data_IF_827767474879
#
_entry.id   IF_827767474879
#
_cell.length_a   1.000
_cell.length_b   1.000
_cell.length_c   1.000
_cell.angle_alpha   90.00
_cell.angle_beta   90.00
_cell.angle_gamma   90.00
#
_symmetry.space_group_name_H-M   'P 1'
#
loop_
_entity.id
_entity.type
_entity.pdbx_description
1 polymer ?
2 non-polymer ?
3 non-polymer ?
4 non-polymer ?
5 water ?
#
# COMPACT_ATOMS: atom_id res chain seq x y z
N UNK A 22 -26.97 15.66 7.58
CA UNK A 22 -25.82 14.73 7.88
C UNK A 22 -24.73 14.89 6.81
N UNK A 23 -23.48 14.96 7.24
CA UNK A 23 -22.36 15.21 6.32
C UNK A 23 -21.84 14.01 5.49
N UNK A 24 -21.74 12.83 6.11
CA UNK A 24 -21.25 11.64 5.41
C UNK A 24 -22.26 11.11 4.43
N UNK A 25 -23.52 11.49 4.61
CA UNK A 25 -24.58 11.06 3.72
C UNK A 25 -24.51 11.79 2.39
N UNK A 26 -24.18 13.09 2.45
CA UNK A 26 -24.07 13.88 1.23
C UNK A 26 -22.90 13.30 0.40
N UNK A 27 -21.80 12.98 1.06
CA UNK A 27 -20.63 12.37 0.41
C UNK A 27 -21.01 11.12 -0.38
N UNK A 28 -21.70 10.23 0.29
CA UNK A 28 -22.17 9.01 -0.35
C UNK A 28 -23.14 9.26 -1.46
N UNK A 29 -24.11 10.13 -1.26
CA UNK A 29 -25.09 10.34 -2.32
C UNK A 29 -24.36 10.97 -3.56
N UNK A 30 -23.38 11.80 -3.32
CA UNK A 30 -22.65 12.40 -4.44
C UNK A 30 -21.87 11.31 -5.20
N UNK A 31 -21.18 10.48 -4.47
CA UNK A 31 -20.40 9.41 -5.08
C UNK A 31 -21.25 8.43 -5.86
N UNK A 32 -22.33 7.99 -5.27
CA UNK A 32 -23.13 6.96 -5.88
C UNK A 32 -23.85 7.48 -7.09
N UNK A 33 -24.12 8.79 -7.15
CA UNK A 33 -24.85 9.39 -8.27
C UNK A 33 -23.96 9.76 -9.48
N UNK A 34 -22.66 9.75 -9.24
CA UNK A 34 -21.70 10.15 -10.28
C UNK A 34 -21.51 9.10 -11.34
N UNK A 35 -21.38 9.51 -12.59
CA UNK A 35 -20.97 8.58 -13.65
C UNK A 35 -19.47 8.45 -13.43
N UNK A 36 -18.95 7.23 -13.47
CA UNK A 36 -17.56 7.00 -13.22
C UNK A 36 -16.78 7.20 -14.52
N UNK A 37 -15.86 8.14 -14.56
CA UNK A 37 -15.06 8.31 -15.78
C UNK A 37 -14.21 7.09 -16.11
N UNK A 38 -13.78 7.03 -17.35
CA UNK A 38 -12.96 5.93 -17.81
C UNK A 38 -11.58 5.92 -17.18
N UNK A 39 -10.93 4.75 -17.17
CA UNK A 39 -9.58 4.66 -16.68
C UNK A 39 -8.65 5.57 -17.48
N UNK A 40 -8.88 5.68 -18.78
CA UNK A 40 -8.04 6.57 -19.59
C UNK A 40 -8.14 8.00 -19.12
N UNK A 41 -9.36 8.48 -18.95
CA UNK A 41 -9.59 9.84 -18.45
C UNK A 41 -8.94 10.07 -17.10
N UNK A 42 -9.01 9.08 -16.23
CA UNK A 42 -8.51 9.22 -14.87
C UNK A 42 -7.00 9.00 -14.70
N UNK A 43 -6.35 8.53 -15.79
CA UNK A 43 -4.90 8.32 -15.89
C UNK A 43 -4.37 7.26 -14.92
N UNK A 44 -5.26 6.42 -14.44
CA UNK A 44 -4.88 5.45 -13.42
C UNK A 44 -4.04 4.25 -13.91
N UNK A 45 -3.88 4.08 -15.22
CA UNK A 45 -3.01 3.03 -15.73
C UNK A 45 -1.55 3.46 -15.72
N UNK A 46 -1.30 4.73 -15.49
CA UNK A 46 0.08 5.27 -15.56
C UNK A 46 0.89 5.02 -14.29
N UNK A 47 2.05 4.37 -14.38
CA UNK A 47 2.88 4.27 -13.20
C UNK A 47 3.30 5.63 -12.60
N UNK A 48 3.40 6.70 -13.43
CA UNK A 48 3.76 8.06 -12.96
C UNK A 48 2.59 8.87 -12.36
N UNK A 49 1.47 8.25 -12.16
CA UNK A 49 0.28 8.93 -11.61
C UNK A 49 0.54 9.68 -10.32
N UNK A 50 -0.09 10.87 -10.28
CA UNK A 50 -0.14 11.71 -9.10
C UNK A 50 -1.60 11.96 -8.63
N UNK A 51 -1.82 11.83 -7.34
CA UNK A 51 -3.10 12.17 -6.73
C UNK A 51 -3.28 13.60 -6.26
N UNK A 52 -2.23 14.39 -6.31
CA UNK A 52 -2.20 15.68 -5.66
C UNK A 52 -3.28 16.65 -6.10
N UNK A 53 -3.65 16.59 -7.38
CA UNK A 53 -4.61 17.50 -7.94
C UNK A 53 -6.04 16.98 -7.83
N UNK A 54 -6.21 15.79 -7.26
CA UNK A 54 -7.53 15.17 -7.17
C UNK A 54 -8.25 15.45 -5.86
N UNK A 55 -9.54 15.72 -5.92
CA UNK A 55 -10.31 15.81 -4.70
C UNK A 55 -10.55 14.45 -4.09
N UNK A 56 -11.04 14.42 -2.85
CA UNK A 56 -11.36 13.12 -2.24
C UNK A 56 -12.42 12.40 -3.07
N UNK A 57 -13.43 13.08 -3.61
CA UNK A 57 -14.46 12.43 -4.39
C UNK A 57 -13.79 11.84 -5.62
N UNK A 58 -12.87 12.55 -6.21
CA UNK A 58 -12.26 12.01 -7.44
C UNK A 58 -11.41 10.76 -7.11
N UNK A 59 -10.74 10.71 -5.96
CA UNK A 59 -10.01 9.50 -5.59
C UNK A 59 -10.99 8.32 -5.40
N UNK A 60 -12.18 8.60 -4.90
CA UNK A 60 -13.17 7.56 -4.75
C UNK A 60 -13.66 7.05 -6.10
N UNK A 61 -13.88 7.93 -7.06
CA UNK A 61 -14.29 7.56 -8.39
C UNK A 61 -13.20 6.73 -9.07
N UNK A 62 -11.91 7.12 -8.88
CA UNK A 62 -10.79 6.35 -9.40
C UNK A 62 -10.81 4.91 -8.82
N UNK A 63 -11.13 4.78 -7.53
CA UNK A 63 -11.19 3.49 -6.87
C UNK A 63 -12.32 2.64 -7.44
N UNK A 64 -13.49 3.23 -7.66
CA UNK A 64 -14.57 2.49 -8.29
C UNK A 64 -14.10 1.99 -9.67
N UNK A 65 -13.41 2.84 -10.44
CA UNK A 65 -12.94 2.44 -11.74
C UNK A 65 -11.97 1.27 -11.64
N UNK A 66 -11.15 1.24 -10.61
CA UNK A 66 -10.19 0.13 -10.46
C UNK A 66 -10.95 -1.16 -10.27
N UNK A 67 -11.96 -1.18 -9.40
CA UNK A 67 -12.70 -2.40 -9.19
C UNK A 67 -13.41 -2.80 -10.47
N UNK A 68 -13.94 -1.79 -11.18
CA UNK A 68 -14.72 -2.06 -12.41
C UNK A 68 -13.84 -2.67 -13.52
N UNK A 69 -12.69 -2.05 -13.79
CA UNK A 69 -11.84 -2.46 -14.91
C UNK A 69 -11.04 -3.71 -14.63
N UNK A 70 -10.98 -4.14 -13.36
CA UNK A 70 -10.41 -5.44 -13.02
C UNK A 70 -11.52 -6.54 -13.03
N UNK A 71 -12.72 -6.16 -13.45
CA UNK A 71 -13.85 -7.09 -13.70
C UNK A 71 -14.38 -7.63 -12.38
N UNK A 72 -14.15 -6.93 -11.27
CA UNK A 72 -14.52 -7.42 -9.93
C UNK A 72 -15.98 -7.10 -9.58
N UNK A 73 -16.51 -5.99 -10.09
CA UNK A 73 -17.89 -5.58 -9.78
C UNK A 73 -18.87 -6.56 -10.39
N UNK A 74 -18.67 -6.81 -11.67
CA UNK A 74 -19.48 -7.72 -12.44
C UNK A 74 -19.40 -9.13 -11.83
N UNK A 75 -18.17 -9.62 -11.78
CA UNK A 75 -17.88 -10.98 -11.28
C UNK A 75 -18.46 -11.37 -9.92
N UNK A 76 -18.31 -10.51 -8.96
CA UNK A 76 -18.65 -10.81 -7.61
C UNK A 76 -19.94 -10.14 -7.19
N UNK A 77 -20.59 -9.56 -8.21
CA UNK A 77 -21.91 -8.90 -8.07
C UNK A 77 -22.03 -7.92 -6.93
N UNK A 78 -21.08 -7.00 -6.95
CA UNK A 78 -21.07 -5.96 -5.98
C UNK A 78 -22.13 -4.94 -6.36
N UNK A 79 -22.99 -4.62 -5.40
CA UNK A 79 -23.98 -3.60 -5.57
C UNK A 79 -23.25 -2.25 -5.53
N UNK A 80 -23.59 -1.35 -6.41
CA UNK A 80 -22.90 -0.08 -6.55
C UNK A 80 -22.89 0.72 -5.26
N UNK A 81 -24.02 0.83 -4.61
CA UNK A 81 -24.13 1.61 -3.41
C UNK A 81 -23.25 1.03 -2.30
N UNK A 82 -23.14 -0.28 -2.27
CA UNK A 82 -22.36 -0.94 -1.24
C UNK A 82 -20.86 -0.70 -1.46
N UNK A 83 -20.41 -0.81 -2.70
CA UNK A 83 -19.03 -0.53 -3.02
C UNK A 83 -18.73 0.94 -2.69
N UNK A 84 -19.63 1.84 -3.06
CA UNK A 84 -19.43 3.23 -2.73
C UNK A 84 -19.29 3.44 -1.21
N UNK A 85 -20.18 2.81 -0.44
CA UNK A 85 -20.12 2.96 1.03
C UNK A 85 -18.82 2.41 1.58
N UNK A 86 -18.41 1.22 1.09
CA UNK A 86 -17.15 0.57 1.59
C UNK A 86 -15.96 1.48 1.34
N UNK A 87 -15.89 2.05 0.14
CA UNK A 87 -14.76 2.91 -0.22
C UNK A 87 -14.70 4.09 0.73
N UNK A 88 -15.84 4.73 0.96
CA UNK A 88 -15.93 5.89 1.85
C UNK A 88 -15.60 5.50 3.30
N UNK A 89 -15.99 4.31 3.73
CA UNK A 89 -15.67 3.82 5.08
C UNK A 89 -14.17 3.58 5.20
N UNK A 90 -13.56 3.01 4.16
CA UNK A 90 -12.09 2.80 4.19
C UNK A 90 -11.41 4.20 4.32
N UNK A 91 -11.80 5.13 3.45
CA UNK A 91 -11.22 6.44 3.48
C UNK A 91 -11.38 7.11 4.89
N UNK A 92 -12.54 7.00 5.52
CA UNK A 92 -12.81 7.62 6.81
C UNK A 92 -11.95 7.01 7.90
N UNK A 93 -11.57 5.76 7.74
CA UNK A 93 -10.84 5.06 8.80
C UNK A 93 -9.30 5.21 8.72
N UNK A 94 -8.82 6.10 7.85
CA UNK A 94 -7.47 6.61 7.85
C UNK A 94 -7.53 7.89 8.72
N UNK A 95 -6.43 8.17 9.39
CA UNK A 95 -6.36 9.37 10.22
C UNK A 95 -5.82 10.52 9.38
N UNK A 96 -6.71 11.47 9.09
CA UNK A 96 -6.38 12.49 8.10
C UNK A 96 -5.17 13.34 8.38
N UNK A 97 -4.87 13.56 9.64
CA UNK A 97 -3.77 14.40 10.01
C UNK A 97 -2.44 13.68 10.25
N UNK A 98 -2.42 12.36 10.11
CA UNK A 98 -1.15 11.61 10.06
C UNK A 98 -0.52 12.04 8.70
N UNK A 99 0.73 12.47 8.70
CA UNK A 99 1.28 13.15 7.49
C UNK A 99 1.44 12.31 6.24
N UNK A 100 1.84 11.07 6.41
CA UNK A 100 2.08 10.14 5.30
C UNK A 100 1.10 8.99 5.26
N UNK A 101 0.94 8.30 6.38
CA UNK A 101 0.06 7.11 6.40
C UNK A 101 -1.42 7.48 6.61
N UNK A 102 -1.99 8.03 5.55
CA UNK A 102 -3.37 8.50 5.48
C UNK A 102 -3.98 7.94 4.19
N UNK A 103 -5.21 8.34 3.91
CA UNK A 103 -5.90 7.77 2.78
C UNK A 103 -5.15 7.92 1.49
N UNK A 104 -4.45 9.03 1.29
CA UNK A 104 -3.76 9.20 0.01
C UNK A 104 -2.69 8.17 -0.19
N UNK A 105 -2.00 7.74 0.88
CA UNK A 105 -1.02 6.67 0.71
C UNK A 105 -1.69 5.36 0.32
N UNK A 106 -2.80 5.03 0.94
CA UNK A 106 -3.55 3.80 0.61
C UNK A 106 -4.07 3.83 -0.83
N UNK A 107 -4.64 4.95 -1.20
CA UNK A 107 -5.10 5.18 -2.56
C UNK A 107 -3.96 5.01 -3.59
N UNK A 108 -2.82 5.62 -3.32
CA UNK A 108 -1.67 5.49 -4.22
C UNK A 108 -1.19 4.05 -4.31
N UNK A 109 -1.23 3.36 -3.20
CA UNK A 109 -0.82 1.97 -3.20
C UNK A 109 -1.72 1.12 -4.09
N UNK A 110 -3.03 1.35 -3.95
CA UNK A 110 -4.04 0.64 -4.78
C UNK A 110 -3.84 1.05 -6.28
N UNK A 111 -3.56 2.31 -6.54
CA UNK A 111 -3.37 2.76 -7.92
C UNK A 111 -2.13 2.08 -8.53
N UNK A 112 -1.04 1.96 -7.72
CA UNK A 112 0.14 1.21 -8.20
C UNK A 112 -0.20 -0.23 -8.49
N UNK A 113 -0.99 -0.81 -7.60
CA UNK A 113 -1.44 -2.19 -7.84
C UNK A 113 -2.22 -2.27 -9.16
N UNK A 114 -3.14 -1.37 -9.39
CA UNK A 114 -3.89 -1.39 -10.67
C UNK A 114 -2.95 -1.23 -11.87
N UNK A 115 -2.01 -0.29 -11.80
CA UNK A 115 -1.05 -0.06 -12.89
C UNK A 115 -0.19 -1.28 -13.12
N UNK A 116 0.28 -1.93 -12.04
CA UNK A 116 1.09 -3.16 -12.18
C UNK A 116 0.27 -4.28 -12.84
N UNK A 117 -0.99 -4.40 -12.45
CA UNK A 117 -1.82 -5.43 -13.04
C UNK A 117 -2.09 -5.15 -14.53
N UNK A 118 -2.32 -3.89 -14.89
CA UNK A 118 -2.66 -3.49 -16.24
C UNK A 118 -1.41 -3.20 -17.07
N UNK A 119 -0.81 -2.04 -16.89
CA UNK A 119 0.38 -1.66 -17.65
C UNK A 119 1.52 -2.64 -17.43
N UNK A 120 1.65 -3.15 -16.22
CA UNK A 120 2.71 -4.06 -15.87
C UNK A 120 2.44 -5.50 -16.24
N UNK A 121 1.25 -5.75 -16.72
CA UNK A 121 0.83 -7.06 -17.22
C UNK A 121 0.85 -8.20 -16.21
N UNK A 122 0.61 -7.87 -14.96
CA UNK A 122 0.60 -8.88 -13.91
C UNK A 122 -0.78 -9.55 -13.87
N UNK A 123 -1.86 -8.89 -14.36
CA UNK A 123 -3.19 -9.42 -14.17
C UNK A 123 -3.41 -10.88 -14.58
N UNK A 124 -2.94 -11.21 -15.76
CA UNK A 124 -3.14 -12.52 -16.31
C UNK A 124 -2.33 -13.61 -15.66
N UNK A 125 -1.42 -13.22 -14.77
CA UNK A 125 -0.67 -14.18 -13.97
C UNK A 125 -1.44 -14.61 -12.71
N UNK A 126 -2.54 -13.92 -12.38
CA UNK A 126 -3.25 -14.14 -11.10
C UNK A 126 -4.67 -14.60 -11.27
N UNK A 127 -5.25 -15.18 -10.24
CA UNK A 127 -6.67 -15.52 -10.26
C UNK A 127 -7.56 -14.36 -9.90
N UNK A 128 -8.83 -14.49 -10.24
CA UNK A 128 -9.80 -13.46 -9.87
C UNK A 128 -9.82 -13.17 -8.37
N UNK A 129 -9.74 -14.23 -7.56
CA UNK A 129 -9.75 -14.02 -6.10
C UNK A 129 -8.51 -13.33 -5.59
N UNK A 130 -7.37 -13.65 -6.17
CA UNK A 130 -6.12 -12.96 -5.85
C UNK A 130 -6.24 -11.49 -6.18
N UNK A 131 -6.78 -11.15 -7.34
CA UNK A 131 -6.88 -9.76 -7.74
C UNK A 131 -7.83 -9.02 -6.80
N UNK A 132 -8.95 -9.63 -6.50
CA UNK A 132 -9.90 -9.05 -5.53
C UNK A 132 -9.21 -8.79 -4.20
N UNK A 133 -8.49 -9.78 -3.68
CA UNK A 133 -7.86 -9.64 -2.37
C UNK A 133 -6.76 -8.59 -2.39
N UNK A 134 -5.98 -8.56 -3.46
CA UNK A 134 -4.88 -7.59 -3.56
C UNK A 134 -5.40 -6.14 -3.62
N UNK A 135 -6.49 -5.92 -4.36
CA UNK A 135 -7.01 -4.59 -4.40
C UNK A 135 -7.56 -4.12 -3.03
N UNK A 136 -8.36 -4.97 -2.42
CA UNK A 136 -8.90 -4.71 -1.06
C UNK A 136 -7.74 -4.51 -0.09
N UNK A 137 -6.73 -5.38 -0.14
CA UNK A 137 -5.60 -5.26 0.76
C UNK A 137 -4.85 -3.99 0.54
N UNK A 138 -4.62 -3.61 -0.69
CA UNK A 138 -3.87 -2.40 -0.96
C UNK A 138 -4.60 -1.20 -0.34
N UNK A 139 -5.91 -1.13 -0.53
CA UNK A 139 -6.66 -0.02 0.01
C UNK A 139 -6.75 0.00 1.53
N UNK A 140 -6.73 -1.18 2.12
CA UNK A 140 -7.02 -1.36 3.56
C UNK A 140 -5.71 -1.52 4.40
N UNK A 141 -4.50 -1.60 3.76
CA UNK A 141 -3.31 -2.14 4.40
C UNK A 141 -2.72 -1.30 5.51
N UNK A 142 -3.07 0.00 5.61
CA UNK A 142 -2.59 0.90 6.68
C UNK A 142 -3.76 1.49 7.51
N UNK A 143 -4.92 0.86 7.47
CA UNK A 143 -6.10 1.39 8.15
C UNK A 143 -5.84 1.77 9.59
N UNK A 144 -6.28 2.99 9.97
CA UNK A 144 -6.18 3.48 11.35
C UNK A 144 -4.71 3.61 11.82
N UNK A 145 -3.80 3.85 10.90
CA UNK A 145 -2.37 3.97 11.23
C UNK A 145 -2.20 5.15 12.19
N UNK A 146 -1.54 4.94 13.34
CA UNK A 146 -1.29 6.04 14.26
C UNK A 146 -0.17 6.97 13.96
N UNK A 147 0.60 6.75 12.90
CA UNK A 147 1.71 7.64 12.59
C UNK A 147 2.96 7.36 13.40
N UNK A 148 3.02 6.19 14.03
CA UNK A 148 4.24 5.71 14.71
C UNK A 148 4.44 4.25 14.34
N UNK A 149 5.68 3.81 14.49
CA UNK A 149 6.12 2.52 14.00
C UNK A 149 5.82 1.38 15.01
N UNK A 150 5.97 0.15 14.52
CA UNK A 150 5.87 -1.04 15.39
C UNK A 150 6.79 -0.94 16.59
N UNK A 151 8.02 -0.52 16.38
CA UNK A 151 8.98 -0.41 17.49
C UNK A 151 8.50 0.56 18.55
N UNK A 152 7.93 1.67 18.12
CA UNK A 152 7.35 2.64 19.07
C UNK A 152 6.22 2.02 19.89
N UNK A 153 5.34 1.26 19.24
CA UNK A 153 4.25 0.63 19.97
C UNK A 153 4.75 -0.37 20.99
N UNK A 154 5.77 -1.12 20.63
CA UNK A 154 6.42 -2.05 21.55
C UNK A 154 7.04 -1.35 22.71
N UNK A 155 7.75 -0.27 22.44
CA UNK A 155 8.46 0.47 23.49
C UNK A 155 7.60 1.25 24.43
N UNK A 156 6.39 1.61 24.01
CA UNK A 156 5.46 2.32 24.88
C UNK A 156 4.44 1.34 25.46
N UNK A 157 4.71 0.03 25.32
CA UNK A 157 3.88 -1.02 25.93
C UNK A 157 2.42 -0.97 25.56
N UNK A 158 2.18 -0.71 24.29
CA UNK A 158 0.84 -0.59 23.81
C UNK A 158 0.13 -1.91 23.97
N UNK A 159 -1.16 -1.85 24.22
CA UNK A 159 -1.93 -3.07 24.33
C UNK A 159 -1.96 -3.85 23.03
N UNK A 160 -1.84 -3.15 21.90
CA UNK A 160 -1.79 -3.82 20.61
C UNK A 160 -0.55 -4.71 20.54
N UNK A 161 0.58 -4.21 21.00
CA UNK A 161 1.80 -4.99 20.99
C UNK A 161 1.69 -6.21 21.91
N UNK A 162 1.02 -6.06 23.05
CA UNK A 162 0.80 -7.17 23.96
C UNK A 162 -0.07 -8.21 23.28
N UNK A 163 -1.19 -7.77 22.68
CA UNK A 163 -2.14 -8.71 22.02
C UNK A 163 -1.47 -9.51 20.91
N UNK A 164 -0.61 -8.82 20.18
CA UNK A 164 0.00 -9.44 19.01
C UNK A 164 1.44 -9.95 19.23
N UNK A 165 1.89 -10.03 20.48
CA UNK A 165 3.17 -10.65 20.81
C UNK A 165 4.36 -9.94 20.12
N UNK A 166 4.23 -8.62 19.93
CA UNK A 166 5.27 -7.80 19.29
C UNK A 166 5.55 -8.13 17.82
N UNK A 167 4.71 -8.97 17.21
CA UNK A 167 4.93 -9.40 15.82
C UNK A 167 3.96 -8.69 14.86
N UNK A 168 4.52 -7.96 13.90
CA UNK A 168 3.75 -7.22 12.89
C UNK A 168 2.54 -6.52 13.53
N UNK A 169 2.78 -5.76 14.57
CA UNK A 169 1.73 -5.24 15.45
C UNK A 169 0.73 -4.40 14.69
N UNK A 170 1.24 -3.39 14.02
CA UNK A 170 0.41 -2.52 13.21
C UNK A 170 -0.38 -3.27 12.17
N UNK A 171 0.30 -4.19 11.45
CA UNK A 171 -0.32 -4.96 10.37
C UNK A 171 -1.47 -5.84 10.83
N UNK A 172 -1.32 -6.46 11.99
CA UNK A 172 -2.45 -7.15 12.63
C UNK A 172 -3.58 -6.20 12.85
N UNK A 173 -3.28 -5.01 13.37
CA UNK A 173 -4.34 -4.05 13.60
C UNK A 173 -5.01 -3.60 12.30
N UNK A 174 -4.24 -3.36 11.26
CA UNK A 174 -4.81 -2.96 9.96
C UNK A 174 -5.73 -4.04 9.43
N UNK A 175 -5.33 -5.30 9.58
CA UNK A 175 -6.18 -6.41 9.17
C UNK A 175 -7.49 -6.46 9.96
N UNK A 176 -7.40 -6.26 11.25
CA UNK A 176 -8.57 -6.24 12.11
C UNK A 176 -9.55 -5.15 11.63
N UNK A 177 -9.02 -3.97 11.37
CA UNK A 177 -9.82 -2.87 10.85
C UNK A 177 -10.44 -3.23 9.50
N UNK A 178 -9.64 -3.89 8.65
CA UNK A 178 -10.12 -4.28 7.32
C UNK A 178 -11.36 -5.18 7.48
N UNK A 179 -11.25 -6.18 8.36
CA UNK A 179 -12.38 -7.10 8.57
C UNK A 179 -13.57 -6.35 9.14
N UNK A 180 -13.35 -5.39 10.04
CA UNK A 180 -14.44 -4.67 10.65
C UNK A 180 -15.25 -3.94 9.63
N UNK A 181 -14.57 -3.32 8.69
CA UNK A 181 -15.27 -2.54 7.68
C UNK A 181 -15.99 -3.49 6.70
N UNK A 182 -15.33 -4.57 6.28
CA UNK A 182 -15.95 -5.57 5.41
C UNK A 182 -17.18 -6.19 6.00
N UNK A 183 -17.30 -6.23 7.32
CA UNK A 183 -18.43 -6.81 7.99
C UNK A 183 -19.50 -5.80 8.39
N UNK A 184 -19.24 -4.51 8.20
CA UNK A 184 -20.15 -3.50 8.67
C UNK A 184 -21.40 -3.42 7.77
N UNK A 185 -22.56 -3.25 8.37
CA UNK A 185 -23.79 -3.16 7.60
C UNK A 185 -23.71 -2.14 6.46
N UNK A 186 -24.13 -2.55 5.26
CA UNK A 186 -24.06 -1.69 4.11
C UNK A 186 -22.74 -1.63 3.37
N UNK A 187 -21.70 -2.25 3.90
CA UNK A 187 -20.36 -2.17 3.34
C UNK A 187 -19.86 -3.49 2.87
N UNK A 188 -20.71 -4.51 2.86
CA UNK A 188 -20.24 -5.89 2.67
C UNK A 188 -20.00 -6.29 1.21
N UNK A 189 -18.91 -5.79 0.67
CA UNK A 189 -18.58 -5.99 -0.73
C UNK A 189 -18.22 -7.44 -1.09
N UNK A 190 -18.04 -8.27 -0.07
CA UNK A 190 -17.77 -9.70 -0.30
C UNK A 190 -19.00 -10.59 -0.03
N UNK A 191 -20.14 -9.99 0.34
CA UNK A 191 -21.36 -10.72 0.72
C UNK A 191 -21.87 -11.63 -0.37
N UNK A 192 -21.51 -11.36 -1.61
CA UNK A 192 -21.90 -12.18 -2.74
C UNK A 192 -21.03 -13.37 -3.07
N UNK A 193 -19.85 -13.53 -2.46
CA UNK A 193 -19.00 -14.67 -2.76
C UNK A 193 -19.60 -15.95 -2.12
N UNK A 194 -19.34 -17.09 -2.75
CA UNK A 194 -19.69 -18.38 -2.15
C UNK A 194 -18.83 -18.61 -0.93
N UNK A 195 -19.20 -19.60 -0.15
CA UNK A 195 -18.41 -19.89 1.05
C UNK A 195 -16.92 -20.20 0.79
N UNK A 196 -16.59 -21.03 -0.17
CA UNK A 196 -15.21 -21.39 -0.47
C UNK A 196 -14.46 -20.16 -0.99
N UNK A 197 -15.13 -19.34 -1.82
CA UNK A 197 -14.45 -18.14 -2.34
C UNK A 197 -14.18 -17.09 -1.24
N UNK A 198 -15.16 -16.91 -0.37
CA UNK A 198 -15.03 -15.97 0.73
C UNK A 198 -13.86 -16.38 1.61
N UNK A 199 -13.79 -17.66 2.01
CA UNK A 199 -12.71 -18.19 2.86
C UNK A 199 -11.37 -17.90 2.26
N UNK A 200 -11.24 -18.23 0.98
CA UNK A 200 -10.01 -18.10 0.24
C UNK A 200 -9.60 -16.61 0.19
N UNK A 201 -10.54 -15.72 -0.11
CA UNK A 201 -10.25 -14.30 -0.23
C UNK A 201 -9.73 -13.71 1.07
N UNK A 202 -10.38 -14.04 2.18
CA UNK A 202 -9.92 -13.48 3.44
C UNK A 202 -8.50 -13.96 3.82
N UNK A 203 -8.16 -15.18 3.47
CA UNK A 203 -6.81 -15.69 3.76
C UNK A 203 -5.78 -14.89 2.95
N UNK A 204 -6.08 -14.60 1.70
CA UNK A 204 -5.19 -13.84 0.84
C UNK A 204 -5.05 -12.43 1.35
N UNK A 205 -6.17 -11.85 1.75
CA UNK A 205 -6.14 -10.47 2.30
C UNK A 205 -5.24 -10.41 3.52
N UNK A 206 -5.37 -11.34 4.45
CA UNK A 206 -4.52 -11.35 5.64
C UNK A 206 -3.05 -11.43 5.25
N UNK A 207 -2.71 -12.33 4.36
CA UNK A 207 -1.33 -12.46 4.00
C UNK A 207 -0.77 -11.21 3.32
N UNK A 208 -1.59 -10.61 2.47
CA UNK A 208 -1.25 -9.39 1.72
C UNK A 208 -1.00 -8.20 2.67
N UNK A 209 -1.88 -8.03 3.67
CA UNK A 209 -1.70 -6.94 4.60
C UNK A 209 -0.47 -7.21 5.47
N UNK A 210 -0.33 -8.40 6.01
CA UNK A 210 0.86 -8.70 6.84
C UNK A 210 2.14 -8.51 6.04
N UNK A 211 2.12 -8.79 4.73
CA UNK A 211 3.31 -8.67 3.90
C UNK A 211 3.88 -7.24 3.88
N UNK A 212 3.02 -6.26 4.15
CA UNK A 212 3.43 -4.86 4.16
C UNK A 212 4.25 -4.47 5.39
N UNK A 213 4.44 -5.37 6.36
CA UNK A 213 5.41 -5.12 7.37
C UNK A 213 6.80 -5.28 6.74
N UNK A 214 7.61 -4.20 6.66
CA UNK A 214 8.92 -4.26 6.00
C UNK A 214 9.80 -5.31 6.63
N UNK A 215 9.62 -5.61 7.91
CA UNK A 215 10.40 -6.65 8.53
C UNK A 215 10.17 -8.03 7.89
N UNK A 216 8.94 -8.29 7.45
CA UNK A 216 8.62 -9.52 6.76
C UNK A 216 9.17 -9.53 5.37
N UNK A 217 9.18 -8.39 4.70
CA UNK A 217 9.82 -8.29 3.38
C UNK A 217 11.29 -8.65 3.52
N UNK A 218 11.97 -8.10 4.50
CA UNK A 218 13.39 -8.35 4.67
C UNK A 218 13.62 -9.83 4.97
N UNK A 219 12.76 -10.42 5.77
CA UNK A 219 12.89 -11.82 6.16
C UNK A 219 12.70 -12.78 4.96
N UNK A 220 11.79 -12.46 4.07
CA UNK A 220 11.40 -13.37 3.00
C UNK A 220 11.99 -13.10 1.62
N UNK A 221 12.56 -11.93 1.41
CA UNK A 221 12.95 -11.55 0.03
C UNK A 221 14.11 -12.35 -0.45
N UNK A 222 14.99 -12.82 0.44
CA UNK A 222 16.13 -13.60 0.01
C UNK A 222 15.70 -14.84 -0.75
N UNK A 223 14.65 -15.50 -0.27
CA UNK A 223 14.18 -16.71 -0.94
C UNK A 223 13.65 -16.33 -2.34
N UNK A 224 12.93 -15.24 -2.46
CA UNK A 224 12.38 -14.75 -3.75
C UNK A 224 13.52 -14.47 -4.75
N UNK A 225 14.50 -13.70 -4.29
CA UNK A 225 15.64 -13.32 -5.13
C UNK A 225 16.42 -14.55 -5.55
N UNK A 226 16.61 -15.50 -4.64
CA UNK A 226 17.34 -16.71 -4.97
C UNK A 226 16.58 -17.57 -5.98
N UNK A 227 15.28 -17.71 -5.83
CA UNK A 227 14.49 -18.47 -6.79
C UNK A 227 14.69 -17.89 -8.18
N UNK A 228 14.60 -16.59 -8.32
CA UNK A 228 14.81 -15.92 -9.58
C UNK A 228 16.23 -16.16 -10.12
N UNK A 229 17.23 -15.90 -9.29
CA UNK A 229 18.62 -16.03 -9.69
C UNK A 229 18.99 -17.42 -10.17
N UNK A 230 18.38 -18.43 -9.59
CA UNK A 230 18.68 -19.79 -9.90
C UNK A 230 17.72 -20.44 -10.92
N UNK A 231 16.94 -19.60 -11.56
CA UNK A 231 15.99 -20.07 -12.52
C UNK A 231 15.01 -21.15 -12.00
N UNK A 232 14.52 -20.91 -10.79
CA UNK A 232 13.61 -21.79 -10.07
C UNK A 232 12.24 -21.19 -9.84
N UNK A 233 12.06 -19.93 -10.21
CA UNK A 233 10.82 -19.23 -9.97
C UNK A 233 9.69 -19.75 -10.85
N UNK A 234 8.58 -20.11 -10.20
CA UNK A 234 7.45 -20.75 -10.81
C UNK A 234 6.16 -20.37 -10.09
N UNK A 235 5.38 -19.51 -10.70
CA UNK A 235 4.11 -19.08 -10.12
C UNK A 235 3.03 -20.15 -10.01
N UNK A 236 3.23 -21.29 -10.68
CA UNK A 236 2.29 -22.43 -10.53
C UNK A 236 2.42 -23.14 -9.15
N UNK A 237 3.57 -22.93 -8.48
CA UNK A 237 3.82 -23.45 -7.12
C UNK A 237 3.05 -22.53 -6.15
N UNK A 238 2.06 -23.04 -5.40
CA UNK A 238 1.33 -22.15 -4.49
C UNK A 238 2.17 -21.38 -3.47
N UNK A 239 3.25 -21.97 -2.96
CA UNK A 239 4.06 -21.26 -2.02
C UNK A 239 4.75 -20.10 -2.72
N UNK A 240 5.20 -20.35 -3.96
CA UNK A 240 5.90 -19.25 -4.66
C UNK A 240 4.94 -18.14 -5.10
N UNK A 241 3.69 -18.52 -5.41
CA UNK A 241 2.67 -17.54 -5.74
C UNK A 241 2.43 -16.64 -4.53
N UNK A 242 2.25 -17.26 -3.36
CA UNK A 242 2.07 -16.48 -2.13
C UNK A 242 3.25 -15.51 -1.86
N UNK A 243 4.47 -16.01 -2.05
CA UNK A 243 5.67 -15.19 -1.90
C UNK A 243 5.67 -14.00 -2.88
N UNK A 244 5.35 -14.28 -4.14
CA UNK A 244 5.25 -13.24 -5.15
C UNK A 244 4.20 -12.17 -4.72
N UNK A 245 3.03 -12.61 -4.28
CA UNK A 245 2.00 -11.66 -3.85
C UNK A 245 2.51 -10.74 -2.71
N UNK A 246 3.29 -11.30 -1.78
CA UNK A 246 3.88 -10.49 -0.72
C UNK A 246 4.85 -9.48 -1.26
N UNK A 247 5.69 -9.90 -2.20
CA UNK A 247 6.62 -8.99 -2.79
C UNK A 247 5.92 -7.87 -3.60
N UNK A 248 4.86 -8.22 -4.29
CA UNK A 248 4.10 -7.28 -5.06
C UNK A 248 3.45 -6.23 -4.11
N UNK A 249 2.92 -6.69 -2.97
CA UNK A 249 2.40 -5.76 -1.97
C UNK A 249 3.47 -4.74 -1.53
N UNK A 250 4.67 -5.23 -1.21
CA UNK A 250 5.75 -4.33 -0.87
C UNK A 250 6.07 -3.34 -1.97
N UNK A 251 6.14 -3.85 -3.19
CA UNK A 251 6.45 -3.01 -4.34
C UNK A 251 5.45 -1.85 -4.49
N UNK A 252 4.18 -2.15 -4.30
CA UNK A 252 3.17 -1.11 -4.35
C UNK A 252 3.22 -0.13 -3.16
N UNK A 253 3.42 -0.68 -1.97
CA UNK A 253 3.51 0.09 -0.75
C UNK A 253 4.65 1.08 -0.84
N UNK A 254 5.77 0.71 -1.46
CA UNK A 254 6.95 1.57 -1.56
C UNK A 254 6.95 2.46 -2.76
N UNK A 255 5.92 2.42 -3.59
CA UNK A 255 6.02 2.97 -4.93
C UNK A 255 6.17 4.47 -5.06
N UNK A 256 5.92 5.22 -3.99
CA UNK A 256 6.24 6.67 -4.06
C UNK A 256 7.73 6.88 -4.42
N UNK A 257 8.58 5.95 -4.03
CA UNK A 257 10.04 6.07 -4.30
C UNK A 257 10.38 5.93 -5.80
N UNK A 258 9.39 5.55 -6.60
CA UNK A 258 9.56 5.38 -8.05
C UNK A 258 9.01 6.54 -8.85
N UNK A 259 8.34 7.48 -8.20
CA UNK A 259 7.60 8.50 -8.94
C UNK A 259 8.54 9.58 -9.49
N UNK A 260 8.10 10.36 -10.49
CA UNK A 260 8.88 11.49 -10.98
C UNK A 260 9.34 12.32 -9.79
N UNK A 261 10.55 12.83 -9.90
CA UNK A 261 11.16 13.56 -8.82
C UNK A 261 10.29 14.55 -8.05
N UNK A 262 9.58 15.47 -8.67
CA UNK A 262 8.74 16.40 -7.88
C UNK A 262 7.70 15.74 -7.02
N UNK A 263 7.12 14.66 -7.56
CA UNK A 263 6.12 13.88 -6.80
C UNK A 263 6.83 13.17 -5.61
N UNK A 264 7.95 12.46 -5.88
CA UNK A 264 8.64 11.73 -4.85
C UNK A 264 9.16 12.68 -3.77
N UNK A 265 9.65 13.87 -4.16
CA UNK A 265 10.17 14.84 -3.21
C UNK A 265 9.08 15.31 -2.26
N UNK A 266 7.91 15.58 -2.78
CA UNK A 266 6.81 16.06 -1.98
C UNK A 266 6.36 14.97 -1.00
N UNK A 267 6.29 13.74 -1.45
CA UNK A 267 5.87 12.62 -0.61
C UNK A 267 6.94 12.36 0.45
N UNK A 268 8.23 12.43 0.08
CA UNK A 268 9.32 12.20 1.03
C UNK A 268 9.26 13.23 2.15
N UNK A 269 8.82 14.46 1.86
CA UNK A 269 8.67 15.49 2.91
C UNK A 269 7.57 15.07 3.91
N UNK A 270 6.51 14.45 3.40
CA UNK A 270 5.42 13.94 4.29
C UNK A 270 5.92 12.84 5.22
N UNK A 271 6.68 11.88 4.65
CA UNK A 271 7.21 10.81 5.48
C UNK A 271 8.15 11.37 6.53
N UNK A 272 9.00 12.32 6.15
CA UNK A 272 9.89 12.96 7.10
C UNK A 272 9.11 13.63 8.23
N UNK A 273 8.04 14.31 7.88
CA UNK A 273 7.23 14.96 8.88
C UNK A 273 6.69 13.94 9.90
N UNK A 274 6.17 12.83 9.37
CA UNK A 274 5.66 11.77 10.24
C UNK A 274 6.73 11.18 11.12
N UNK A 275 7.83 10.81 10.50
CA UNK A 275 8.92 10.21 11.27
C UNK A 275 9.50 11.18 12.31
N UNK A 276 9.67 12.44 11.97
CA UNK A 276 10.21 13.40 12.93
C UNK A 276 9.22 13.64 14.09
N UNK A 277 7.93 13.56 13.80
CA UNK A 277 6.92 13.64 14.84
C UNK A 277 7.11 12.48 15.81
N UNK A 278 7.30 11.26 15.30
CA UNK A 278 7.57 10.13 16.17
C UNK A 278 8.82 10.39 17.01
N UNK A 279 9.91 10.91 16.44
CA UNK A 279 11.10 11.18 17.22
C UNK A 279 10.82 12.17 18.33
N UNK A 280 9.98 13.18 18.08
CA UNK A 280 9.65 14.09 19.12
C UNK A 280 8.98 13.37 20.30
N UNK A 281 8.10 12.46 19.97
CA UNK A 281 7.44 11.65 20.98
C UNK A 281 8.36 10.71 21.71
N UNK A 282 9.35 10.16 21.02
CA UNK A 282 10.31 9.34 21.69
C UNK A 282 11.12 10.14 22.71
N UNK A 283 11.48 11.37 22.40
CA UNK A 283 12.22 12.17 23.36
C UNK A 283 11.38 12.38 24.60
N UNK A 284 10.10 12.69 24.40
CA UNK A 284 9.22 13.03 25.54
C UNK A 284 8.79 11.81 26.34
N UNK A 285 8.39 10.76 25.65
CA UNK A 285 7.81 9.56 26.28
C UNK A 285 8.80 8.52 26.73
N UNK A 286 9.92 8.41 26.02
CA UNK A 286 10.96 7.39 26.26
C UNK A 286 12.24 8.01 26.77
N UNK A 287 12.35 9.32 26.71
CA UNK A 287 13.57 10.00 27.16
C UNK A 287 14.84 9.47 26.42
N UNK A 288 14.71 9.23 25.12
CA UNK A 288 15.85 8.77 24.30
C UNK A 288 16.01 9.66 23.09
N UNK A 289 17.21 9.72 22.57
CA UNK A 289 17.47 10.43 21.31
C UNK A 289 16.96 9.52 20.23
N UNK A 290 16.17 10.03 19.28
CA UNK A 290 15.71 9.22 18.17
C UNK A 290 16.89 8.83 17.29
N UNK A 291 16.69 7.76 16.57
CA UNK A 291 17.62 7.34 15.48
C UNK A 291 17.60 8.43 14.46
N UNK A 292 18.63 8.49 13.59
CA UNK A 292 18.71 9.57 12.59
C UNK A 292 17.45 9.66 11.75
N UNK A 293 16.89 8.50 11.36
CA UNK A 293 15.71 8.51 10.53
C UNK A 293 14.52 9.30 11.13
N UNK A 294 14.46 9.36 12.45
CA UNK A 294 13.41 10.05 13.18
C UNK A 294 13.80 11.29 13.92
N UNK A 295 15.02 11.76 13.65
CA UNK A 295 15.61 12.89 14.33
C UNK A 295 15.67 14.19 13.51
N UNK A 296 14.68 15.08 13.74
CA UNK A 296 14.63 16.34 13.03
C UNK A 296 15.90 17.16 13.22
N UNK A 297 16.55 17.02 14.37
CA UNK A 297 17.78 17.77 14.67
C UNK A 297 18.90 17.39 13.70
N UNK A 298 18.80 16.19 13.16
CA UNK A 298 19.74 15.62 12.18
C UNK A 298 19.15 15.46 10.79
N UNK A 299 18.25 16.38 10.44
CA UNK A 299 17.60 16.31 9.12
C UNK A 299 18.60 16.44 7.98
N UNK A 300 19.82 16.88 8.24
CA UNK A 300 20.90 16.88 7.23
C UNK A 300 21.18 15.49 6.69
N UNK A 301 20.79 14.46 7.46
CA UNK A 301 21.05 13.11 7.03
C UNK A 301 20.04 12.55 6.01
N UNK A 302 19.00 13.30 5.67
CA UNK A 302 17.95 12.81 4.81
C UNK A 302 18.44 12.28 3.47
N UNK A 303 19.16 13.06 2.67
CA UNK A 303 19.65 12.52 1.38
C UNK A 303 20.41 11.20 1.47
N UNK A 304 21.36 11.12 2.41
CA UNK A 304 22.11 9.93 2.52
C UNK A 304 21.27 8.73 2.95
N UNK A 305 20.29 8.99 3.82
CA UNK A 305 19.37 7.95 4.30
C UNK A 305 18.45 7.49 3.16
N UNK A 306 18.02 8.42 2.29
CA UNK A 306 17.20 8.06 1.13
C UNK A 306 17.98 7.17 0.17
N UNK A 307 19.21 7.55 -0.14
CA UNK A 307 20.05 6.70 -0.97
C UNK A 307 20.23 5.31 -0.36
N UNK A 308 20.50 5.27 0.92
CA UNK A 308 20.70 4.02 1.62
C UNK A 308 19.47 3.14 1.57
N UNK A 309 18.29 3.73 1.73
CA UNK A 309 17.01 3.00 1.65
C UNK A 309 16.79 2.45 0.24
N UNK A 310 17.02 3.28 -0.77
CA UNK A 310 16.86 2.86 -2.12
C UNK A 310 17.77 1.69 -2.43
N UNK A 311 19.02 1.81 -2.07
CA UNK A 311 19.97 0.75 -2.38
C UNK A 311 19.67 -0.55 -1.61
N UNK A 312 19.33 -0.43 -0.34
CA UNK A 312 19.19 -1.59 0.55
C UNK A 312 17.89 -2.34 0.42
N UNK A 313 16.82 -1.61 0.15
CA UNK A 313 15.46 -2.15 0.17
C UNK A 313 14.79 -2.11 -1.24
N UNK A 314 14.94 -1.00 -1.99
CA UNK A 314 14.07 -0.81 -3.16
C UNK A 314 14.55 -1.35 -4.46
N UNK A 315 15.78 -1.06 -4.81
CA UNK A 315 16.29 -1.44 -6.14
C UNK A 315 16.18 -2.94 -6.44
N UNK A 316 16.57 -3.77 -5.50
CA UNK A 316 16.53 -5.21 -5.77
C UNK A 316 15.10 -5.69 -5.97
N UNK A 317 14.16 -5.07 -5.27
CA UNK A 317 12.77 -5.48 -5.41
C UNK A 317 12.22 -5.10 -6.81
N UNK A 318 12.46 -3.85 -7.26
CA UNK A 318 11.96 -3.42 -8.54
C UNK A 318 12.70 -4.18 -9.66
N UNK A 319 13.95 -4.52 -9.45
CA UNK A 319 14.70 -5.38 -10.41
C UNK A 319 14.06 -6.73 -10.49
N UNK A 320 13.78 -7.34 -9.33
CA UNK A 320 13.13 -8.69 -9.38
C UNK A 320 11.75 -8.66 -10.03
N UNK A 321 10.99 -7.60 -9.73
CA UNK A 321 9.67 -7.47 -10.32
C UNK A 321 9.76 -7.36 -11.85
N UNK A 322 10.76 -6.64 -12.35
CA UNK A 322 10.96 -6.48 -13.79
C UNK A 322 11.32 -7.79 -14.41
N UNK A 323 12.05 -8.61 -13.67
CA UNK A 323 12.36 -9.99 -14.13
C UNK A 323 11.07 -10.79 -14.33
N UNK A 324 10.12 -10.65 -13.40
CA UNK A 324 8.83 -11.39 -13.49
C UNK A 324 8.00 -10.86 -14.67
N UNK A 325 8.00 -9.53 -14.86
CA UNK A 325 7.30 -8.90 -15.96
C UNK A 325 8.05 -7.66 -16.42
N UNK A 326 8.58 -7.73 -17.61
CA UNK A 326 9.39 -6.63 -18.15
C UNK A 326 8.61 -5.31 -18.20
N UNK A 327 7.29 -5.37 -18.31
CA UNK A 327 6.46 -4.19 -18.40
C UNK A 327 6.37 -3.43 -17.08
N UNK A 328 6.92 -4.01 -16.01
CA UNK A 328 7.07 -3.29 -14.74
C UNK A 328 8.36 -2.45 -14.68
N UNK A 329 9.17 -2.49 -15.76
CA UNK A 329 10.37 -1.70 -15.80
C UNK A 329 10.24 -0.23 -15.41
N UNK A 330 9.21 0.51 -15.77
CA UNK A 330 9.14 1.91 -15.33
C UNK A 330 9.26 2.17 -13.86
N UNK A 331 8.85 1.24 -13.02
CA UNK A 331 9.03 1.36 -11.57
C UNK A 331 10.53 1.35 -11.21
N UNK A 332 11.25 0.42 -11.79
CA UNK A 332 12.68 0.37 -11.58
C UNK A 332 13.38 1.63 -12.16
N UNK A 333 13.01 2.02 -13.35
CA UNK A 333 13.61 3.21 -14.02
C UNK A 333 13.37 4.44 -13.12
N UNK A 334 12.17 4.59 -12.59
CA UNK A 334 11.87 5.75 -11.75
C UNK A 334 12.65 5.70 -10.45
N UNK A 335 12.79 4.52 -9.91
CA UNK A 335 13.53 4.31 -8.67
C UNK A 335 14.99 4.73 -8.87
N UNK A 336 15.60 4.28 -9.99
CA UNK A 336 16.97 4.59 -10.29
C UNK A 336 17.16 6.11 -10.46
N UNK A 337 16.19 6.78 -11.08
CA UNK A 337 16.30 8.21 -11.30
C UNK A 337 16.28 8.93 -9.98
N UNK A 338 15.44 8.52 -9.04
CA UNK A 338 15.39 9.15 -7.73
C UNK A 338 16.66 8.91 -6.94
N UNK A 339 17.25 7.75 -7.11
CA UNK A 339 18.54 7.45 -6.44
C UNK A 339 19.54 8.47 -6.87
N UNK A 340 19.59 8.74 -8.18
CA UNK A 340 20.58 9.70 -8.76
C UNK A 340 20.34 11.09 -8.18
N UNK A 341 19.10 11.48 -8.09
CA UNK A 341 18.76 12.83 -7.61
C UNK A 341 19.11 12.97 -6.11
N UNK A 342 18.79 11.98 -5.29
CA UNK A 342 19.12 12.05 -3.88
C UNK A 342 20.60 12.02 -3.69
N UNK A 343 21.31 11.18 -4.47
CA UNK A 343 22.74 11.10 -4.32
C UNK A 343 23.42 12.45 -4.72
N UNK A 344 22.86 13.16 -5.69
CA UNK A 344 23.39 14.47 -6.06
C UNK A 344 23.29 15.44 -4.91
N UNK A 345 22.25 15.31 -4.08
CA UNK A 345 22.10 16.15 -2.90
C UNK A 345 23.05 15.70 -1.81
N UNK A 346 23.22 14.38 -1.65
CA UNK A 346 24.00 13.84 -0.56
C UNK A 346 25.48 14.09 -0.70
N UNK A 347 25.97 14.12 -1.93
CA UNK A 347 27.42 14.23 -2.16
C UNK A 347 27.94 15.68 -2.27
#
# INVERSE_FOLDING_TARGET
>A
MGSSHHHHHHSSGLVPRGSHMEEETRELQSLAAAVVPSAQTLKITDFSFSDFELSDLETALCTIRMFTDLNLVQNFQMKHEVLCRWILSVKKNYRKNVAYHNWRHAFNTAQCMFAALKAGKIQNKLTDLEILALLIAALSHDLDHPGVSNQFLINTNSELALMYNDESVLEHHHFDQCLMILNSPGNQILSGLSIEEYKTTLKIIKQAILATDLALYIKRRGEFFELIRKNQFNLEDPHQKELFLAMLMTACDLSAITKPWPIQQRIAELVATEFFDQGDRERKELNIEPTDLMNREKKNKIPSMQVGFIDAICLQLYEALTHVSEDCFPLLDGCRKNRQKWQALAEQQEKMLINGESGQAKRN
#
